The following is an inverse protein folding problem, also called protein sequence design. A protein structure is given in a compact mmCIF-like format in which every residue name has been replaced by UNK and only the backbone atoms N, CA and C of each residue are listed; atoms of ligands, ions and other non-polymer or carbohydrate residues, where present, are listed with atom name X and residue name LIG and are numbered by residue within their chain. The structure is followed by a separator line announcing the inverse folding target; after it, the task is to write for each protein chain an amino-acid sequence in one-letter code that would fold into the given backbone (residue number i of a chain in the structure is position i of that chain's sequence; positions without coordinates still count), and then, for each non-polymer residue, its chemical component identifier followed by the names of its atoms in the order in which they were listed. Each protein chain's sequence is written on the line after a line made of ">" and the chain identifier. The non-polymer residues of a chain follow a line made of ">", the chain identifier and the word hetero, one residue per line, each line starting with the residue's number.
data_IF_443097391211
#
_entry.id   IF_443097391211
#
_cell.length_a   1.000
_cell.length_b   1.000
_cell.length_c   1.000
_cell.angle_alpha   90.00
_cell.angle_beta   90.00
_cell.angle_gamma   90.00
#
_symmetry.space_group_name_H-M   'P 1'
#
loop_
_entity.id
_entity.type
_entity.pdbx_description
1 polymer ?
#
# COMPACT_ATOMS: atom_id res chain seq x y z
N UNK A 1 8.55 -0.39 9.26
CA UNK A 1 7.70 -1.87 8.85
C UNK A 1 6.57 -1.49 8.16
N UNK A 2 6.42 -2.17 6.85
CA UNK A 2 5.62 -1.82 5.31
C UNK A 2 4.59 -2.86 5.82
N UNK A 3 3.20 -1.92 6.23
CA UNK A 3 1.95 -2.80 5.93
C UNK A 3 1.64 -2.31 4.28
N UNK A 4 1.32 -3.66 3.48
CA UNK A 4 1.05 -3.76 1.63
C UNK A 4 -0.82 -3.46 2.33
N UNK A 5 -1.67 -2.45 1.69
CA UNK A 5 -2.61 -2.94 1.55
C UNK A 5 -2.92 -2.94 0.00
N UNK A 6 -3.37 -4.12 -0.72
CA UNK A 6 -3.39 -4.70 -2.08
C UNK A 6 -4.49 -5.95 -2.45
N UNK A 7 -4.35 -6.13 -3.94
CA UNK A 7 -4.94 -7.05 -3.95
C UNK A 7 -4.08 -7.63 -5.53
N UNK A 8 -4.14 -8.72 -5.93
CA UNK A 8 -3.58 -9.15 -7.04
C UNK A 8 -3.72 -8.82 -8.67
N UNK A 9 -3.36 -7.62 -8.63
CA UNK A 9 -3.75 -6.81 -10.13
C UNK A 9 -2.73 -6.23 -10.13
N UNK A 10 -2.69 -5.56 -11.54
CA UNK A 10 -1.44 -5.15 -12.36
C UNK A 10 -0.84 -4.42 -11.54
N UNK A 11 -1.55 -2.88 -11.08
CA UNK A 11 -0.87 -1.88 -9.93
C UNK A 11 -0.21 -2.55 -8.55
N UNK A 12 -1.53 -3.59 -8.24
CA UNK A 12 -1.42 -4.34 -6.66
C UNK A 12 -0.10 -4.89 -6.96
N UNK A 13 0.16 -5.91 -7.51
CA UNK A 13 1.60 -6.72 -7.76
C UNK A 13 2.94 -5.99 -7.90
N UNK A 14 2.70 -4.45 -8.39
CA UNK A 14 4.11 -4.22 -8.90
C UNK A 14 4.90 -3.59 -7.16
N UNK A 15 3.90 -3.22 -6.51
CA UNK A 15 4.51 -2.70 -5.11
C UNK A 15 5.22 -4.47 -4.23
N UNK A 16 4.43 -5.69 -4.25
CA UNK A 16 4.41 -6.93 -4.10
C UNK A 16 5.67 -7.84 -4.33
N UNK A 17 5.76 -7.43 -5.73
CA UNK A 17 6.95 -7.46 -6.63
C UNK A 17 8.49 -6.85 -6.35
N UNK A 18 8.33 -5.88 -5.85
CA UNK A 18 9.45 -4.87 -5.36
C UNK A 18 9.95 -5.44 -3.85
N UNK A 19 9.08 -5.62 -3.22
CA UNK A 19 9.04 -5.69 -1.70
C UNK A 19 9.71 -6.94 -1.74
N UNK A 20 9.69 -7.77 -2.42
CA UNK A 20 9.70 -9.68 -2.91
C UNK A 20 11.48 -9.45 -2.84
N UNK A 21 11.52 -8.51 -4.41
CA UNK A 21 12.63 -8.49 -4.92
C UNK A 21 14.16 -7.79 -4.30
N UNK A 22 13.37 -6.67 -3.63
CA UNK A 22 14.35 -6.13 -2.26
C UNK A 22 14.61 -6.83 -1.16
N UNK A 23 14.10 -8.20 -1.08
CA UNK A 23 13.97 -8.13 0.07
C UNK A 23 13.66 -7.78 1.52
N UNK A 24 12.46 -6.66 1.61
CA UNK A 24 11.96 -5.84 2.46
C UNK A 24 10.92 -6.37 3.01
N UNK A 25 10.80 -6.38 4.67
CA UNK A 25 9.93 -7.49 5.04
C UNK A 25 8.82 -6.49 5.08
N UNK A 26 7.81 -7.11 4.92
CA UNK A 26 5.88 -6.42 4.57
C UNK A 26 5.19 -7.68 5.65
N UNK A 27 3.97 -6.65 6.15
CA UNK A 27 2.88 -7.49 6.06
C UNK A 27 1.83 -7.04 4.70
N UNK A 28 1.23 -8.10 4.31
CA UNK A 28 0.42 -8.39 3.57
C UNK A 28 -1.57 -7.99 3.31
N UNK A 29 -1.89 -7.22 3.83
CA UNK A 29 -3.82 -6.93 3.68
C UNK A 29 -4.22 -6.88 2.67
N UNK A 30 -5.39 -8.13 2.31
CA UNK A 30 -6.29 -8.55 0.96
C UNK A 30 -7.15 -7.07 1.13
N UNK A 31 -7.30 -6.29 0.42
CA UNK A 31 -8.22 -5.16 -0.25
C UNK A 31 -9.18 -5.47 -0.82
N UNK A 32 -10.63 -6.41 -0.81
CA UNK A 32 -11.95 -6.08 -1.62
C UNK A 32 -11.95 -5.04 -2.19
N UNK A 33 -11.64 -5.07 -4.00
CA UNK A 33 -12.30 -3.50 -4.48
C UNK A 33 -13.07 -3.68 -5.14
N UNK A 34 -14.08 -4.76 -4.86
CA UNK A 34 -15.63 -4.98 -5.50
C UNK A 34 -15.90 -5.97 -4.75
N UNK A 35 -17.99 -5.76 -5.16
CA UNK A 35 -18.89 -6.96 -4.36
C UNK A 35 -19.09 -6.08 -3.34
N UNK A 36 -19.94 -6.81 -2.81
CA UNK A 36 -20.07 -6.76 -0.92
C UNK A 36 -18.83 -6.74 -0.15
N UNK A 37 -19.18 -5.15 0.96
CA UNK A 37 -17.74 -5.83 1.86
C UNK A 37 -16.15 -4.93 0.81
N UNK A 38 -16.67 -4.13 0.02
CA UNK A 38 -15.46 -3.69 -1.02
C UNK A 38 -15.07 -2.28 0.31
N UNK A 39 -13.34 -2.62 0.87
CA UNK A 39 -12.78 -2.52 2.11
C UNK A 39 -12.67 -1.53 1.22
N UNK A 40 -12.27 -0.80 -0.03
CA UNK A 40 -11.78 0.47 -0.43
C UNK A 40 -12.21 1.72 -0.43
N UNK A 41 -13.42 1.46 -0.06
CA UNK A 41 -14.89 2.63 0.06
C UNK A 41 -15.36 2.54 1.40
N UNK A 42 -14.53 2.37 2.11
CA UNK A 42 -14.70 2.55 3.76
C UNK A 42 -13.80 3.94 4.30
N UNK A 43 -14.04 4.53 5.08
CA UNK A 43 -13.82 5.57 5.79
C UNK A 43 -12.28 5.36 6.26
N UNK A 44 -11.78 4.65 6.88
CA UNK A 44 -10.58 4.68 7.17
C UNK A 44 -9.75 3.97 6.15
N UNK A 45 -10.05 3.42 4.78
CA UNK A 45 -9.27 3.32 3.67
C UNK A 45 -8.92 4.38 3.17
N UNK A 46 -10.14 5.27 3.00
CA UNK A 46 -9.85 6.73 2.79
C UNK A 46 -9.12 7.79 3.39
N UNK A 47 -8.81 7.27 4.33
CA UNK A 47 -7.84 8.31 5.46
C UNK A 47 -6.65 8.00 4.73
N UNK A 48 -6.47 7.12 4.68
CA UNK A 48 -4.98 6.80 3.62
C UNK A 48 -4.78 6.70 2.45
N UNK A 49 -6.04 6.88 1.29
CA UNK A 49 -6.04 7.01 0.38
C UNK A 49 -7.59 7.56 -0.67
N UNK A 50 -7.69 8.70 -0.34
CA UNK A 50 -9.01 9.05 -0.57
C UNK A 50 -8.96 9.29 -2.10
N UNK A 51 -8.48 8.25 -2.79
CA UNK A 51 -8.98 8.04 -4.13
C UNK A 51 -9.31 6.77 -4.01
N UNK A 52 -9.74 6.05 -3.26
CA UNK A 52 -9.92 4.73 -2.54
C UNK A 52 -9.74 3.94 -4.16
N UNK A 53 -8.45 3.51 -4.09
CA UNK A 53 -7.70 2.39 -5.06
C UNK A 53 -6.76 2.35 -4.16
N UNK A 54 -6.19 0.60 -4.57
CA UNK A 54 -5.18 -0.30 -4.46
C UNK A 54 -4.00 0.74 -5.54
N UNK A 55 -2.87 -0.17 -5.02
CA UNK A 55 -1.99 0.10 -3.93
C UNK A 55 -1.92 0.89 -3.21
N UNK A 56 -1.92 0.67 -1.42
CA UNK A 56 -1.41 1.48 -0.78
C UNK A 56 -0.38 1.12 0.41
N UNK A 57 0.79 1.56 0.57
CA UNK A 57 1.48 1.18 1.82
C UNK A 57 1.32 2.32 3.02
N UNK A 58 1.84 1.76 4.40
CA UNK A 58 1.90 2.35 5.64
C UNK A 58 2.91 2.14 6.08
N UNK A 59 4.50 2.86 6.21
CA UNK A 59 5.40 2.44 6.52
C UNK A 59 5.19 3.30 7.94
N UNK A 60 5.07 2.57 8.94
CA UNK A 60 5.38 2.18 10.50
C UNK A 60 6.12 2.86 10.83
N UNK A 61 7.67 3.32 10.00
CA UNK A 61 8.87 4.04 10.29
C UNK A 61 9.29 5.08 8.81
N UNK A 62 8.33 5.75 7.90
CA UNK A 62 8.55 7.00 8.00
C UNK A 62 9.04 8.31 7.92
N UNK A 63 9.00 9.38 7.13
CA UNK A 63 10.04 10.08 7.90
C UNK A 63 9.40 10.56 9.11
N UNK A 64 11.10 10.93 9.65
CA UNK A 64 11.25 11.39 10.97
C UNK A 64 10.51 10.08 12.24
N UNK A 65 10.50 9.38 11.65
CA UNK A 65 10.19 7.85 12.42
C UNK A 65 8.93 7.37 12.63
N UNK A 66 7.91 8.14 11.90
CA UNK A 66 6.65 8.30 12.09
C UNK A 66 5.54 7.43 10.99
N UNK A 67 4.59 7.06 11.40
CA UNK A 67 3.58 6.12 10.20
C UNK A 67 3.51 7.07 8.83
N UNK A 68 3.45 6.48 7.71
CA UNK A 68 3.47 7.69 6.37
C UNK A 68 2.85 6.47 5.49
N UNK A 69 1.52 7.00 4.93
CA UNK A 69 0.87 6.81 4.12
C UNK A 69 1.08 7.00 2.92
N UNK A 70 1.74 5.90 1.75
CA UNK A 70 1.77 6.35 0.08
C UNK A 70 1.09 5.56 -0.29
N UNK A 71 0.13 6.02 -1.39
CA UNK A 71 -0.95 5.24 -2.46
C UNK A 71 -0.11 6.07 -3.66
N UNK A 72 -0.63 5.56 -5.12
CA UNK A 72 -0.35 5.17 -6.31
C UNK A 72 0.85 4.93 -6.69
N UNK A 73 0.68 3.65 -6.87
CA UNK A 73 1.83 2.54 -7.26
C UNK A 73 3.19 3.42 -7.80
N UNK A 74 3.02 4.38 -8.87
CA UNK A 74 4.74 4.32 -9.26
C UNK A 74 5.43 5.87 -7.99
N UNK A 75 4.11 6.36 -7.21
CA UNK A 75 4.81 7.12 -6.04
C UNK A 75 5.65 6.27 -5.17
N UNK A 76 4.61 4.86 -4.59
CA UNK A 76 5.21 4.03 -3.76
C UNK A 76 6.53 3.44 -4.33
N UNK A 77 6.83 3.16 -5.77
CA UNK A 77 8.35 2.38 -5.95
C UNK A 77 9.40 3.45 -5.77
N UNK A 78 8.51 4.84 -6.09
CA UNK A 78 9.63 5.84 -5.98
C UNK A 78 10.73 5.72 -4.29
N UNK A 79 9.37 5.91 -3.55
CA UNK A 79 9.31 6.19 -1.83
C UNK A 79 10.12 4.95 -1.18
N UNK A 80 9.80 3.63 -1.98
CA UNK A 80 10.81 2.37 -1.71
C UNK A 80 11.94 2.32 -2.06
N UNK A 81 12.24 3.12 -3.29
CA UNK A 81 13.54 2.84 -4.08
C UNK A 81 14.47 4.03 -3.15
N UNK A 82 14.05 5.27 -2.87
CA UNK A 82 14.66 6.17 -2.03
C UNK A 82 15.16 5.38 -0.38
N UNK A 83 13.99 4.75 0.11
CA UNK A 83 14.20 4.77 1.66
C UNK A 83 15.63 3.51 1.70
#
# INVERSE_FOLDING_TARGET
>A
EIQLYSLATPNGVKIALFLEEAGVPYDAHTVPISGPGALQFTEWFKEINPNSKIPVIVDQKGPDGKPFAVFESGAILIYLAEK
#
